data_IF_588424113459
#
_entry.id   IF_588424113459
#
_cell.length_a   1.000
_cell.length_b   1.000
_cell.length_c   1.000
_cell.angle_alpha   90.00
_cell.angle_beta   90.00
_cell.angle_gamma   90.00
#
_symmetry.space_group_name_H-M   'P 1'
#
loop_
_entity.id
_entity.type
_entity.pdbx_description
1 polymer ?
#
# COMPACT_ATOMS: atom_id res chain seq x y z
N UNK A 1 -52.21 -6.72 -15.56
CA UNK A 1 -52.67 -5.33 -14.99
C UNK A 1 -52.91 -4.35 -15.33
N UNK A 2 -54.01 -4.27 -16.58
CA UNK A 2 -53.33 -2.63 -17.16
C UNK A 2 -55.10 -1.99 -17.11
N UNK A 3 -55.52 -0.63 -17.05
CA UNK A 3 -56.45 0.49 -17.22
C UNK A 3 -56.52 1.36 -18.19
N UNK A 4 -57.12 1.19 -19.14
CA UNK A 4 -57.61 2.11 -20.22
C UNK A 4 -57.63 3.43 -19.28
N UNK A 5 -58.35 4.56 -19.66
CA UNK A 5 -58.81 5.46 -19.59
C UNK A 5 -58.71 6.20 -21.15
N UNK A 6 -60.24 6.61 -22.04
CA UNK A 6 -60.48 6.92 -23.09
C UNK A 6 -60.82 8.28 -23.25
N UNK A 7 -60.35 9.02 -24.41
CA UNK A 7 -61.59 11.01 -24.88
C UNK A 7 -61.21 10.33 -25.97
N UNK A 8 -62.56 9.96 -26.52
CA UNK A 8 -63.09 10.09 -28.14
C UNK A 8 -63.85 11.80 -28.44
N UNK A 9 -63.94 11.99 -29.86
CA UNK A 9 -65.09 12.40 -30.22
C UNK A 9 -64.59 14.19 -30.92
N UNK A 10 -64.82 14.89 -31.91
CA UNK A 10 -65.25 14.43 -33.26
C UNK A 10 -65.18 14.88 -34.51
N UNK A 11 -65.31 14.92 -35.95
CA UNK A 11 -65.25 15.48 -36.72
C UNK A 11 -66.67 16.06 -37.43
N UNK A 12 -67.06 17.24 -37.97
CA UNK A 12 -67.40 16.76 -39.75
C UNK A 12 -66.87 17.58 -40.41
N UNK A 13 -66.55 16.83 -41.71
CA UNK A 13 -66.06 17.46 -42.93
C UNK A 13 -67.63 18.16 -43.44
N UNK A 14 -67.49 19.19 -44.60
CA UNK A 14 -68.90 19.38 -44.72
C UNK A 14 -68.50 20.61 -46.19
N UNK A 15 -67.40 20.53 -47.24
CA UNK A 15 -67.67 21.38 -47.91
C UNK A 15 -69.15 21.69 -48.76
N UNK A 16 -69.08 23.27 -49.71
CA UNK A 16 -69.77 23.25 -50.71
C UNK A 16 -69.01 23.80 -51.66
N UNK A 17 -69.21 24.09 -52.71
CA UNK A 17 -68.95 24.33 -54.46
C UNK A 17 -69.57 25.92 -54.21
N UNK A 18 -68.53 26.66 -54.70
CA UNK A 18 -69.10 27.67 -55.70
C UNK A 18 -68.48 28.37 -56.67
N UNK A 19 -68.20 28.38 -57.90
CA UNK A 19 -67.72 28.92 -59.05
C UNK A 19 -68.28 29.60 -59.38
N UNK A 20 -68.89 30.81 -60.36
CA UNK A 20 -69.21 31.46 -61.22
C UNK A 20 -69.01 32.28 -61.74
N UNK A 21 -68.55 32.95 -63.08
CA UNK A 21 -68.18 34.04 -63.36
C UNK A 21 -69.65 35.31 -63.54
N UNK A 22 -69.07 36.36 -63.26
CA UNK A 22 -69.71 37.85 -64.59
C UNK A 22 -69.74 38.89 -64.03
N UNK A 23 -69.29 39.78 -64.27
CA UNK A 23 -69.63 41.26 -65.90
C UNK A 23 -70.53 41.74 -65.03
N UNK A 24 -70.47 43.33 -64.48
CA UNK A 24 -70.07 44.31 -65.17
C UNK A 24 -70.24 45.23 -64.61
N UNK A 25 -69.46 46.76 -64.52
CA UNK A 25 -69.88 47.69 -64.13
C UNK A 25 -68.57 48.75 -64.29
N UNK A 26 -69.09 49.79 -65.59
CA UNK A 26 -68.36 50.72 -65.79
C UNK A 26 -67.21 51.46 -65.12
N UNK A 27 -66.07 52.20 -65.59
CA UNK A 27 -65.56 53.12 -65.14
C UNK A 27 -66.12 54.68 -64.83
N UNK A 28 -65.38 55.13 -63.93
CA UNK A 28 -65.14 56.39 -63.76
C UNK A 28 -64.08 56.74 -62.68
N UNK A 29 -62.98 57.73 -63.95
CA UNK A 29 -62.28 58.20 -63.37
C UNK A 29 -62.01 59.59 -61.86
N UNK A 30 -60.58 58.85 -61.45
CA UNK A 30 -60.55 59.34 -60.00
C UNK A 30 -58.63 58.98 -59.99
N UNK A 31 -57.86 59.45 -60.76
CA UNK A 31 -56.45 59.37 -60.19
C UNK A 31 -56.45 60.02 -58.84
N UNK A 32 -56.24 59.40 -57.76
CA UNK A 32 -56.04 60.06 -56.36
C UNK A 32 -54.61 58.86 -56.34
N UNK A 33 -53.25 59.10 -56.79
CA UNK A 33 -52.09 58.56 -56.34
C UNK A 33 -51.96 58.98 -54.49
N UNK A 34 -52.39 57.99 -53.71
CA UNK A 34 -52.26 57.76 -52.79
C UNK A 34 -50.83 58.26 -52.60
N UNK A 35 -50.46 59.70 -51.88
CA UNK A 35 -48.85 59.58 -51.67
C UNK A 35 -48.73 58.53 -50.52
N UNK A 36 -47.37 58.23 -50.90
CA UNK A 36 -46.81 57.06 -49.85
C UNK A 36 -46.61 58.67 -48.27
N UNK A 37 -46.91 58.02 -47.29
CA UNK A 37 -47.14 58.55 -45.91
C UNK A 37 -45.69 59.49 -45.50
N UNK A 38 -45.25 60.17 -45.84
CA UNK A 38 -43.48 60.42 -45.28
C UNK A 38 -43.26 60.11 -43.66
N UNK A 39 -43.40 58.87 -43.24
CA UNK A 39 -43.54 59.41 -41.59
C UNK A 39 -41.96 59.28 -41.10
N UNK A 40 -40.88 60.45 -41.98
CA UNK A 40 -39.24 60.88 -41.33
C UNK A 40 -39.98 61.95 -40.25
N UNK A 41 -40.65 62.87 -40.29
CA UNK A 41 -41.11 63.66 -39.44
C UNK A 41 -42.23 63.82 -38.47
N UNK A 42 -42.65 62.22 -38.55
CA UNK A 42 -44.39 61.80 -37.67
C UNK A 42 -43.04 61.99 -36.18
N UNK A 43 -44.31 62.98 -35.49
CA UNK A 43 -44.21 63.12 -34.15
C UNK A 43 -45.57 62.93 -33.46
N UNK A 44 -45.31 62.12 -32.40
CA UNK A 44 -46.89 60.87 -32.07
C UNK A 44 -47.55 61.94 -31.12
N UNK A 45 -49.00 62.41 -30.96
CA UNK A 45 -49.51 63.57 -30.46
C UNK A 45 -49.57 62.51 -28.52
N UNK A 46 -49.66 61.64 -29.01
CA UNK A 46 -49.55 60.95 -27.53
C UNK A 46 -48.09 60.36 -26.58
N UNK A 47 -47.00 60.91 -26.72
CA UNK A 47 -45.81 60.93 -26.63
C UNK A 47 -45.36 59.73 -26.33
N UNK A 48 -46.04 58.56 -26.18
CA UNK A 48 -46.00 57.41 -25.88
C UNK A 48 -44.48 56.67 -26.87
N UNK A 49 -44.39 57.10 -27.94
CA UNK A 49 -43.54 56.72 -28.47
C UNK A 49 -42.95 57.35 -29.26
N UNK A 50 -41.18 57.07 -29.50
CA UNK A 50 -40.26 58.02 -29.84
C UNK A 50 -39.65 57.69 -31.31
N UNK A 51 -39.54 58.96 -32.14
CA UNK A 51 -39.84 59.07 -33.80
C UNK A 51 -38.98 57.71 -34.33
N UNK A 52 -37.80 57.61 -33.54
CA UNK A 52 -37.24 55.96 -33.64
C UNK A 52 -37.35 54.88 -33.79
N UNK A 53 -38.30 54.26 -32.43
CA UNK A 53 -39.21 53.10 -32.16
C UNK A 53 -40.23 52.97 -33.45
N UNK A 54 -40.89 54.33 -33.84
CA UNK A 54 -41.67 54.01 -34.86
C UNK A 54 -41.45 53.64 -36.01
N UNK A 55 -40.10 54.31 -36.62
CA UNK A 55 -39.14 53.82 -37.30
C UNK A 55 -38.81 52.56 -38.15
N UNK A 56 -38.57 51.79 -36.30
CA UNK A 56 -37.91 50.72 -36.63
C UNK A 56 -39.21 49.93 -36.41
N UNK A 57 -40.34 49.93 -36.05
CA UNK A 57 -41.75 49.63 -35.63
C UNK A 57 -42.39 49.22 -37.18
N UNK A 58 -42.45 50.32 -37.59
CA UNK A 58 -42.57 50.10 -39.09
C UNK A 58 -41.81 49.27 -40.54
N UNK A 59 -40.33 49.57 -40.14
CA UNK A 59 -39.38 49.12 -41.36
C UNK A 59 -39.39 47.38 -40.62
N UNK A 60 -39.74 47.06 -39.10
CA UNK A 60 -39.90 45.32 -38.81
C UNK A 60 -41.01 45.11 -39.07
N UNK A 61 -42.04 45.83 -39.06
CA UNK A 61 -43.23 44.94 -40.25
C UNK A 61 -43.76 44.91 -41.42
N UNK A 62 -43.30 45.78 -42.02
CA UNK A 62 -42.76 45.57 -43.46
C UNK A 62 -42.09 44.47 -43.88
N UNK A 63 -40.65 44.41 -43.32
CA UNK A 63 -39.62 43.13 -43.56
C UNK A 63 -39.79 42.04 -42.80
N UNK A 64 -41.08 41.65 -41.75
CA UNK A 64 -41.39 40.59 -41.12
C UNK A 64 -41.41 39.26 -41.17
N UNK A 65 -41.57 39.51 -42.70
CA UNK A 65 -41.47 38.25 -43.85
C UNK A 65 -40.76 37.59 -44.58
N UNK A 66 -39.80 38.47 -44.57
CA UNK A 66 -38.62 38.58 -45.12
C UNK A 66 -37.80 38.11 -43.96
N UNK A 67 -37.55 38.85 -42.63
CA UNK A 67 -37.23 38.37 -41.13
C UNK A 67 -37.57 36.70 -41.15
N UNK A 68 -38.63 36.62 -40.93
CA UNK A 68 -38.67 35.12 -40.72
C UNK A 68 -38.26 34.66 -42.06
N UNK A 69 -38.33 34.46 -43.34
CA UNK A 69 -37.83 33.40 -44.48
C UNK A 69 -36.59 33.63 -43.49
N UNK A 70 -35.48 34.47 -43.47
CA UNK A 70 -34.35 34.36 -43.09
C UNK A 70 -33.87 33.43 -41.48
N UNK A 71 -34.76 33.60 -40.71
CA UNK A 71 -34.70 32.91 -39.93
C UNK A 71 -34.97 31.88 -39.94
N UNK A 72 -35.82 31.45 -40.43
CA UNK A 72 -36.16 29.87 -40.68
C UNK A 72 -35.30 29.11 -41.78
N UNK A 73 -34.62 29.95 -42.47
CA UNK A 73 -33.59 29.29 -43.59
C UNK A 73 -32.02 28.90 -43.00
N UNK A 74 -32.27 29.82 -41.78
CA UNK A 74 -30.64 29.68 -41.22
C UNK A 74 -30.92 28.93 -40.22
N UNK A 75 -32.29 28.43 -39.65
CA UNK A 75 -32.70 27.31 -38.28
C UNK A 75 -32.14 25.97 -39.04
N UNK A 76 -33.01 26.05 -40.41
CA UNK A 76 -32.66 24.72 -40.83
C UNK A 76 -31.67 23.92 -41.63
N UNK A 77 -30.32 25.44 -42.07
CA UNK A 77 -29.15 25.33 -42.54
C UNK A 77 -28.40 25.01 -40.91
N UNK A 78 -29.08 25.70 -40.28
CA UNK A 78 -28.11 24.66 -38.92
C UNK A 78 -28.60 23.29 -38.15
N UNK A 79 -29.53 23.46 -38.26
CA UNK A 79 -30.16 21.94 -38.33
C UNK A 79 -29.57 20.79 -38.90
N UNK A 80 -29.29 21.08 -41.02
CA UNK A 80 -28.64 20.20 -41.57
C UNK A 80 -27.36 20.02 -41.24
N UNK A 81 -26.67 21.28 -40.77
CA UNK A 81 -25.32 20.85 -40.38
C UNK A 81 -25.13 20.31 -39.32
N UNK A 82 -25.81 20.17 -38.33
CA UNK A 82 -25.22 18.88 -36.70
C UNK A 82 -26.19 18.13 -37.37
N UNK A 83 -26.86 17.52 -37.75
CA UNK A 83 -26.97 16.29 -38.36
C UNK A 83 -26.02 15.64 -39.11
N UNK A 84 -25.66 16.47 -40.18
CA UNK A 84 -24.83 15.80 -41.07
C UNK A 84 -23.58 15.63 -40.08
N UNK A 85 -23.18 16.35 -38.93
CA UNK A 85 -22.05 15.79 -37.90
C UNK A 85 -22.19 14.83 -37.21
N UNK A 86 -23.59 14.74 -36.68
CA UNK A 86 -23.78 14.19 -36.12
C UNK A 86 -23.70 12.67 -36.31
N UNK A 87 -24.44 12.51 -37.67
CA UNK A 87 -23.82 11.26 -38.35
C UNK A 87 -22.95 10.76 -39.12
N UNK A 88 -21.95 11.90 -39.53
CA UNK A 88 -20.81 11.30 -39.91
C UNK A 88 -20.29 10.42 -38.39
N UNK A 89 -20.24 11.53 -37.19
CA UNK A 89 -19.31 11.24 -35.61
C UNK A 89 -20.35 9.37 -35.60
N UNK A 90 -21.41 9.26 -35.29
CA UNK A 90 -21.62 8.19 -35.52
C UNK A 90 -21.73 7.17 -36.21
N UNK A 91 -21.56 7.13 -37.99
CA UNK A 91 -20.76 6.46 -38.59
C UNK A 91 -19.21 6.06 -38.29
N UNK A 92 -18.75 7.27 -37.87
CA UNK A 92 -16.99 6.51 -37.32
C UNK A 92 -17.07 5.92 -36.10
N UNK A 93 -17.73 6.07 -35.64
CA UNK A 93 -17.34 5.60 -33.85
C UNK A 93 -18.00 3.85 -34.78
N UNK A 94 -19.32 3.90 -35.21
CA UNK A 94 -19.79 2.57 -35.53
C UNK A 94 -19.14 1.60 -36.05
N UNK A 95 -18.38 2.06 -37.26
CA UNK A 95 -17.21 1.36 -37.93
C UNK A 95 -15.74 1.11 -37.35
N UNK A 96 -15.41 2.05 -37.06
CA UNK A 96 -13.61 2.01 -36.36
C UNK A 96 -14.14 1.94 -34.68
N UNK A 97 -14.25 3.01 -34.52
CA UNK A 97 -14.78 3.11 -32.77
C UNK A 97 -15.13 1.99 -31.73
N UNK A 98 -16.16 0.94 -32.20
CA UNK A 98 -16.76 -0.34 -31.26
C UNK A 98 -15.92 -1.17 -31.13
N UNK A 99 -14.68 -1.67 -32.53
CA UNK A 99 -14.03 -2.03 -32.59
C UNK A 99 -12.49 -1.81 -31.42
N UNK A 100 -12.34 -0.48 -31.58
CA UNK A 100 -10.82 0.28 -30.71
C UNK A 100 -11.48 -0.34 -28.98
N UNK A 101 -12.51 0.16 -28.76
CA UNK A 101 -13.05 0.08 -27.73
C UNK A 101 -13.07 -1.77 -26.62
N UNK A 102 -13.64 -2.31 -28.19
CA UNK A 102 -13.42 -4.00 -27.89
C UNK A 102 -12.03 -4.22 -27.14
N UNK A 103 -11.42 -3.79 -27.98
CA UNK A 103 -10.02 -4.24 -27.75
C UNK A 103 -9.15 -3.57 -26.58
N UNK A 104 -9.96 -2.14 -26.50
CA UNK A 104 -9.64 -1.96 -25.15
C UNK A 104 -9.77 -2.54 -23.72
N UNK A 105 -11.08 -3.02 -24.14
CA UNK A 105 -12.01 -4.07 -23.30
C UNK A 105 -11.19 -5.25 -22.64
N UNK A 106 -10.75 -5.85 -23.92
CA UNK A 106 -9.77 -7.08 -23.89
C UNK A 106 -8.40 -7.12 -23.08
N UNK A 107 -7.75 -5.92 -23.03
CA UNK A 107 -6.46 -5.40 -22.62
C UNK A 107 -6.54 -5.00 -21.47
N UNK A 108 -7.42 -4.20 -21.02
CA UNK A 108 -7.73 -4.22 -19.60
C UNK A 108 -8.47 -5.24 -18.51
N UNK A 109 -9.27 -6.24 -19.39
CA UNK A 109 -9.44 -7.91 -18.72
C UNK A 109 -8.83 -8.74 -18.84
N UNK A 110 -7.15 -8.59 -19.29
CA UNK A 110 -6.25 -9.22 -19.39
C UNK A 110 -5.44 -9.08 -18.08
N UNK A 111 -5.75 -10.62 -17.43
CA UNK A 111 -5.20 -10.57 -16.28
C UNK A 111 -3.70 -11.23 -16.18
N UNK A 112 -3.08 -9.96 -15.94
CA UNK A 112 -1.71 -10.25 -16.02
C UNK A 112 -1.32 -11.43 -15.20
N UNK A 113 -0.76 -12.39 -15.53
CA UNK A 113 0.06 -13.48 -14.10
C UNK A 113 0.98 -13.04 -13.71
N UNK A 114 0.42 -12.46 -12.28
CA UNK A 114 1.43 -11.54 -11.98
C UNK A 114 2.32 -13.06 -10.72
N UNK A 115 2.19 -14.50 -11.10
CA UNK A 115 2.95 -15.34 -10.25
C UNK A 115 4.54 -15.36 -10.26
N UNK A 116 4.79 -15.17 -11.38
CA UNK A 116 6.05 -14.74 -11.82
C UNK A 116 7.43 -13.56 -11.10
N UNK A 117 6.15 -12.42 -11.17
CA UNK A 117 6.49 -11.59 -10.17
C UNK A 117 6.17 -11.37 -8.67
N UNK A 118 5.41 -12.45 -8.50
CA UNK A 118 5.19 -12.69 -6.87
C UNK A 118 6.02 -13.79 -6.13
N UNK A 119 7.03 -14.81 -7.16
CA UNK A 119 7.97 -15.22 -7.13
C UNK A 119 9.25 -14.53 -6.81
N UNK A 120 9.58 -13.61 -7.98
CA UNK A 120 10.70 -13.03 -7.42
C UNK A 120 11.10 -12.25 -6.34
N UNK A 121 9.75 -11.71 -5.99
CA UNK A 121 9.88 -10.80 -4.92
C UNK A 121 9.24 -11.38 -3.78
N UNK A 122 9.42 -13.18 -3.53
CA UNK A 122 9.51 -13.95 -2.70
C UNK A 122 10.52 -13.87 -1.86
N UNK A 123 10.44 -14.39 -0.52
CA UNK A 123 11.85 -14.29 0.35
C UNK A 123 12.29 -16.00 0.17
N UNK A 124 13.33 -15.87 -0.18
CA UNK A 124 14.00 -17.25 -0.31
C UNK A 124 14.31 -17.78 1.13
N UNK A 125 14.83 -18.96 1.21
CA UNK A 125 14.28 -19.82 2.42
C UNK A 125 15.80 -19.66 3.35
N UNK A 126 15.35 -19.28 4.85
CA UNK A 126 16.32 -19.13 5.83
C UNK A 126 17.35 -20.70 5.79
N UNK A 127 18.90 -20.20 5.81
CA UNK A 127 19.36 -21.63 5.85
C UNK A 127 19.57 -21.96 7.42
N UNK A 128 19.97 -23.33 7.90
CA UNK A 128 20.17 -23.13 9.32
C UNK A 128 21.14 -24.22 9.26
N UNK A 129 21.97 -24.03 10.40
CA UNK A 129 23.07 -25.00 10.23
C UNK A 129 22.93 -26.12 11.38
N UNK A 130 23.71 -27.46 11.19
CA UNK A 130 23.76 -28.82 11.95
C UNK A 130 24.26 -27.90 13.31
N UNK A 131 23.44 -28.85 14.44
CA UNK A 131 23.13 -28.71 15.62
C UNK A 131 24.66 -29.20 16.55
N UNK A 132 25.47 -27.84 16.98
CA UNK A 132 26.31 -27.98 17.54
C UNK A 132 26.42 -28.16 19.05
N UNK A 133 26.91 -28.93 19.79
CA UNK A 133 26.86 -30.04 21.06
C UNK A 133 28.21 -28.76 21.97
N UNK A 134 27.24 -27.97 23.09
CA UNK A 134 28.39 -27.49 24.04
C UNK A 134 28.40 -28.03 25.31
N UNK A 135 28.91 -27.98 25.94
CA UNK A 135 29.08 -28.59 27.41
C UNK A 135 28.17 -27.28 28.52
N UNK A 136 27.21 -27.87 28.73
CA UNK A 136 26.03 -27.00 29.72
C UNK A 136 26.21 -26.95 30.83
N UNK A 137 27.10 -27.45 31.83
CA UNK A 137 26.98 -28.23 33.05
C UNK A 137 27.88 -29.45 33.21
N UNK A 138 27.58 -30.04 34.76
CA UNK A 138 27.33 -31.20 35.02
C UNK A 138 26.25 -32.07 34.39
N UNK A 139 27.05 -33.15 33.69
CA UNK A 139 25.93 -33.91 32.97
C UNK A 139 24.62 -33.08 32.09
N UNK A 140 25.21 -32.43 31.72
CA UNK A 140 24.13 -31.06 30.87
C UNK A 140 25.33 -30.78 29.17
N UNK A 141 24.18 -30.92 28.64
CA UNK A 141 24.61 -30.62 27.59
C UNK A 141 23.50 -28.83 26.73
N UNK A 142 24.06 -27.87 25.86
CA UNK A 142 23.85 -26.91 25.32
C UNK A 142 23.56 -27.47 23.98
N UNK A 143 22.66 -27.20 23.23
CA UNK A 143 22.15 -27.39 21.89
C UNK A 143 22.42 -26.00 21.17
N UNK A 144 23.45 -26.10 20.53
CA UNK A 144 22.84 -24.79 19.53
C UNK A 144 23.08 -24.99 17.94
N UNK A 145 22.10 -23.91 17.64
CA UNK A 145 21.87 -24.16 15.78
C UNK A 145 22.03 -22.60 15.55
N UNK A 146 22.58 -22.00 14.11
CA UNK A 146 22.96 -20.93 13.69
C UNK A 146 21.62 -21.39 12.86
N UNK A 147 21.04 -20.09 12.43
CA UNK A 147 19.69 -19.46 11.64
C UNK A 147 19.99 -18.29 10.97
N UNK A 148 20.05 -18.33 9.64
CA UNK A 148 20.62 -17.13 8.68
C UNK A 148 19.74 -17.04 7.89
N UNK A 149 19.25 -15.92 7.82
CA UNK A 149 18.47 -15.08 7.10
C UNK A 149 18.98 -14.16 5.54
N UNK A 150 18.72 -14.84 4.63
CA UNK A 150 19.66 -14.29 3.04
C UNK A 150 18.64 -12.93 2.83
N UNK A 151 17.78 -12.83 2.98
CA UNK A 151 16.98 -12.16 2.27
C UNK A 151 17.07 -10.62 3.48
N UNK A 152 17.29 -9.03 2.20
CA UNK A 152 17.87 -8.33 2.99
C UNK A 152 16.41 -7.05 3.04
N UNK A 153 15.76 -7.93 2.76
CA UNK A 153 14.07 -7.25 3.41
C UNK A 153 12.75 -7.46 3.72
N UNK A 154 13.23 -9.03 4.96
CA UNK A 154 12.26 -9.69 4.94
C UNK A 154 12.75 -10.27 5.97
N UNK A 155 11.87 -9.91 7.26
CA UNK A 155 11.84 -10.60 9.14
C UNK A 155 11.17 -12.22 8.68
N UNK A 156 12.14 -12.52 9.37
CA UNK A 156 11.05 -14.25 9.70
C UNK A 156 11.25 -14.54 11.15
N UNK A 157 9.94 -14.90 11.07
CA UNK A 157 9.07 -15.39 12.36
C UNK A 157 8.75 -16.76 12.24
N UNK A 158 9.45 -17.71 13.58
CA UNK A 158 8.90 -19.25 13.70
C UNK A 158 8.76 -19.49 14.70
N UNK A 159 8.27 -20.74 15.13
CA UNK A 159 8.14 -21.00 16.26
C UNK A 159 9.36 -22.23 16.01
N UNK A 160 10.17 -22.58 16.94
CA UNK A 160 11.42 -23.54 17.15
C UNK A 160 11.63 -24.56 18.27
N UNK A 161 11.80 -25.59 18.36
CA UNK A 161 12.11 -26.47 19.63
C UNK A 161 12.91 -27.61 18.80
N UNK A 162 13.81 -28.05 20.06
CA UNK A 162 14.87 -29.28 19.68
C UNK A 162 14.37 -30.47 19.80
N UNK A 163 14.45 -31.87 19.55
CA UNK A 163 13.84 -33.06 19.73
C UNK A 163 15.33 -34.19 20.00
N UNK A 164 14.77 -35.00 20.11
CA UNK A 164 16.35 -35.97 20.26
C UNK A 164 15.77 -36.69 20.86
N UNK A 165 15.45 -37.94 20.33
CA UNK A 165 14.82 -39.33 20.43
C UNK A 165 13.34 -39.45 20.75
N UNK A 166 12.89 -39.37 21.38
CA UNK A 166 11.35 -39.26 21.58
C UNK A 166 11.25 -38.14 22.77
N UNK A 167 12.10 -37.25 23.05
CA UNK A 167 12.28 -36.35 23.95
C UNK A 167 11.80 -34.76 23.03
N UNK A 168 11.54 -33.67 23.82
CA UNK A 168 11.38 -32.38 22.83
C UNK A 168 11.31 -31.63 24.13
N UNK A 169 11.85 -30.18 23.23
CA UNK A 169 11.94 -29.37 24.14
C UNK A 169 10.56 -28.22 24.37
N UNK A 170 10.26 -27.15 25.21
CA UNK A 170 9.27 -26.27 25.02
C UNK A 170 9.34 -25.68 23.44
N UNK A 171 8.25 -25.35 23.11
CA UNK A 171 8.45 -24.32 21.88
C UNK A 171 8.44 -22.86 22.18
N UNK A 172 9.38 -22.65 21.63
CA UNK A 172 9.60 -21.07 21.70
C UNK A 172 9.33 -20.31 20.64
N UNK A 173 9.42 -19.56 20.28
CA UNK A 173 9.61 -18.15 19.30
C UNK A 173 10.48 -17.38 18.68
N UNK A 174 10.82 -17.55 17.89
CA UNK A 174 12.14 -17.16 17.35
C UNK A 174 11.64 -16.24 16.33
N UNK A 175 12.69 -15.22 16.06
CA UNK A 175 12.57 -13.91 14.81
C UNK A 175 14.32 -14.21 14.21
N UNK A 176 14.22 -13.96 12.78
CA UNK A 176 15.61 -13.30 12.26
C UNK A 176 15.36 -12.57 11.19
N UNK A 177 15.97 -11.56 11.95
CA UNK A 177 16.39 -9.85 11.20
C UNK A 177 16.57 -10.21 9.98
N UNK A 178 16.15 -9.14 8.74
CA UNK A 178 16.86 -9.26 7.25
C UNK A 178 18.42 -9.29 7.60
N UNK A 179 19.04 -10.19 6.68
CA UNK A 179 20.42 -10.18 6.46
C UNK A 179 21.47 -10.74 7.51
N UNK A 180 20.47 -10.99 8.58
CA UNK A 180 21.17 -11.95 10.37
C UNK A 180 21.39 -13.15 10.25
N UNK A 181 22.29 -13.26 10.56
CA UNK A 181 23.02 -14.89 10.86
C UNK A 181 23.10 -14.71 12.31
N UNK A 182 22.59 -15.45 13.49
CA UNK A 182 22.36 -15.13 14.71
C UNK A 182 22.17 -17.11 15.69
N UNK A 183 22.57 -17.04 16.90
CA UNK A 183 22.66 -18.61 17.34
C UNK A 183 21.14 -18.34 18.06
N UNK A 184 20.25 -19.77 18.04
CA UNK A 184 19.47 -20.64 18.54
C UNK A 184 19.51 -21.64 19.66
N UNK A 185 19.61 -21.34 20.88
CA UNK A 185 20.30 -22.23 21.82
C UNK A 185 19.17 -23.20 22.68
N UNK A 186 19.32 -24.37 22.91
CA UNK A 186 18.30 -24.97 24.22
C UNK A 186 19.19 -25.03 25.37
N UNK A 187 19.50 -24.81 26.12
CA UNK A 187 20.41 -24.43 27.33
C UNK A 187 19.90 -25.83 27.89
N UNK A 188 20.74 -26.54 28.93
CA UNK A 188 20.70 -27.95 29.79
C UNK A 188 19.90 -28.87 29.41
N UNK A 189 20.13 -29.22 28.77
CA UNK A 189 19.54 -30.79 28.20
C UNK A 189 20.12 -31.70 28.67
N UNK A 190 19.81 -32.88 29.46
CA UNK A 190 20.72 -33.43 29.79
C UNK A 190 21.50 -34.57 28.50
N UNK A 191 22.90 -35.25 29.01
CA UNK A 191 23.51 -35.40 27.62
C UNK A 191 22.99 -36.87 27.10
N UNK A 192 21.70 -37.94 27.80
CA UNK A 192 21.41 -38.65 27.15
C UNK A 192 20.26 -38.15 25.70
N UNK A 193 19.81 -37.15 25.70
CA UNK A 193 19.02 -35.78 24.82
C UNK A 193 19.64 -35.23 24.24
N UNK A 194 21.00 -34.58 24.11
CA UNK A 194 22.32 -33.97 23.48
C UNK A 194 22.50 -34.53 22.13
N UNK A 195 22.77 -36.15 22.54
CA UNK A 195 23.11 -36.88 21.32
C UNK A 195 22.09 -36.89 20.55
N UNK A 196 22.26 -36.69 19.27
CA UNK A 196 21.39 -36.42 17.93
C UNK A 196 20.36 -35.57 17.87
N UNK A 197 20.31 -34.53 18.62
CA UNK A 197 19.08 -33.31 18.77
C UNK A 197 19.43 -33.05 17.23
N UNK A 198 17.60 -32.43 16.89
CA UNK A 198 18.08 -31.76 15.83
C UNK A 198 16.86 -30.64 16.27
N UNK A 199 16.63 -29.81 15.50
CA UNK A 199 15.51 -28.53 15.12
C UNK A 199 14.73 -28.89 14.75
N UNK A 200 13.13 -28.41 15.06
CA UNK A 200 12.01 -28.19 14.55
C UNK A 200 11.81 -26.93 14.40
N UNK A 201 11.71 -26.22 12.84
CA UNK A 201 10.88 -24.91 12.70
C UNK A 201 9.64 -25.09 12.16
N UNK A 202 8.62 -24.51 13.03
CA UNK A 202 7.21 -24.38 12.25
C UNK A 202 6.70 -23.54 12.43
N UNK A 203 5.60 -23.30 11.77
CA UNK A 203 4.76 -21.51 11.66
C UNK A 203 5.08 -20.69 10.93
N UNK A 204 6.19 -20.54 9.86
CA UNK A 204 7.29 -19.64 9.52
C UNK A 204 6.49 -18.47 8.83
N UNK A 205 6.23 -17.39 8.82
CA UNK A 205 5.80 -16.47 8.69
C UNK A 205 7.02 -15.22 8.32
N UNK A 206 7.11 -14.73 7.26
CA UNK A 206 7.64 -14.08 6.45
C UNK A 206 6.74 -12.21 6.59
N UNK A 207 7.64 -11.10 7.27
CA UNK A 207 7.21 -9.76 7.09
C UNK A 207 8.24 -8.58 5.92
N UNK A 208 7.41 -8.63 5.38
CA UNK A 208 8.65 -7.51 4.22
C UNK A 208 8.66 -6.09 4.72
N UNK A 209 10.02 -5.82 5.11
CA UNK A 209 10.34 -4.36 4.97
C UNK A 209 10.28 -3.42 3.99
N UNK A 210 8.87 -2.19 4.25
CA UNK A 210 9.11 -1.30 3.60
C UNK A 210 9.60 -0.91 3.61
N UNK A 211 9.85 -0.19 1.89
CA UNK A 211 11.08 0.93 1.26
C UNK A 211 10.69 2.42 1.57
N UNK A 212 8.98 2.75 1.88
CA UNK A 212 8.76 4.29 2.32
C UNK A 212 8.68 4.07 3.43
N UNK A 213 8.88 3.28 4.65
CA UNK A 213 9.45 3.05 5.96
C UNK A 213 11.19 3.58 6.36
N UNK A 214 11.53 2.46 5.69
CA UNK A 214 12.92 2.22 5.77
C UNK A 214 13.73 1.85 4.59
N UNK A 215 14.48 3.08 4.41
CA UNK A 215 15.20 3.14 2.95
C UNK A 215 16.58 1.78 3.29
N UNK A 216 17.32 2.19 3.52
CA UNK A 216 18.51 1.48 4.35
C UNK A 216 18.70 0.72 5.24
N UNK A 217 18.24 -0.78 5.04
CA UNK A 217 17.77 -1.73 6.45
C UNK A 217 19.23 -1.98 6.90
N UNK A 218 20.32 -2.19 6.85
CA UNK A 218 21.36 -2.29 7.27
C UNK A 218 21.93 -1.37 8.40
N UNK A 219 21.58 -0.35 7.85
CA UNK A 219 22.12 1.08 8.58
C UNK A 219 20.98 1.21 9.83
N UNK A 220 19.68 1.14 9.56
CA UNK A 220 18.72 1.00 10.52
C UNK A 220 18.84 -0.14 11.55
N UNK A 221 19.36 -1.27 11.40
CA UNK A 221 19.20 -2.35 12.19
C UNK A 221 20.45 -2.06 12.92
N UNK A 222 22.18 -1.83 12.43
CA UNK A 222 23.05 -1.26 13.11
C UNK A 222 22.94 -0.57 14.21
N UNK A 223 21.93 0.45 13.85
CA UNK A 223 21.72 1.93 14.63
C UNK A 223 20.98 1.31 15.69
N UNK A 224 20.16 0.17 15.74
CA UNK A 224 19.35 -0.20 17.05
C UNK A 224 19.86 -1.49 17.61
N UNK A 225 20.99 -2.42 17.15
CA UNK A 225 21.65 -3.31 17.35
C UNK A 225 23.39 -2.95 18.17
N UNK A 226 23.42 -1.82 18.07
CA UNK A 226 24.96 -1.60 18.61
C UNK A 226 25.38 -2.04 20.42
N UNK A 227 25.32 -2.94 20.58
CA UNK A 227 25.68 -3.45 21.88
C UNK A 227 27.18 -3.66 21.90
N UNK A 228 27.88 -2.84 22.87
CA UNK A 228 29.39 -3.42 22.88
C UNK A 228 29.97 -3.74 24.15
N UNK A 229 30.46 -5.06 24.46
CA UNK A 229 31.29 -5.90 25.52
C UNK A 229 32.60 -5.10 25.45
N UNK A 230 33.12 -4.95 26.85
CA UNK A 230 34.15 -4.22 27.10
C UNK A 230 34.87 -4.93 28.26
N UNK A 231 35.81 -4.78 28.85
CA UNK A 231 36.42 -5.38 30.25
C UNK A 231 36.08 -7.03 30.45
N UNK A 232 36.59 -7.61 29.72
CA UNK A 232 35.76 -9.04 29.94
C UNK A 232 37.02 -9.20 30.73
N UNK A 233 36.86 -10.42 31.96
CA UNK A 233 37.58 -10.99 32.66
C UNK A 233 36.79 -12.02 32.96
N UNK A 234 37.70 -13.48 33.04
CA UNK A 234 37.24 -15.03 33.06
C UNK A 234 37.83 -15.27 34.26
N UNK A 235 37.61 -15.76 35.45
CA UNK A 235 37.88 -15.97 36.61
C UNK A 235 37.86 -18.07 36.67
N UNK A 236 38.44 -18.76 37.21
CA UNK A 236 38.21 -20.24 37.54
C UNK A 236 38.23 -20.00 39.05
N UNK A 237 37.62 -21.22 39.16
CA UNK A 237 37.62 -21.30 40.71
C UNK A 237 39.01 -21.76 41.45
N UNK A 238 39.33 -21.37 42.79
CA UNK A 238 40.72 -22.11 42.98
C UNK A 238 40.67 -23.26 43.87
N UNK A 239 39.37 -23.93 44.14
CA UNK A 239 39.21 -25.05 44.37
C UNK A 239 38.11 -26.24 43.88
N UNK A 240 38.63 -27.38 43.64
CA UNK A 240 37.79 -28.39 43.18
C UNK A 240 36.44 -28.52 43.79
N UNK A 241 36.13 -28.19 44.33
CA UNK A 241 34.54 -28.20 45.32
C UNK A 241 33.73 -28.63 44.46
N UNK A 242 32.42 -29.61 44.21
CA UNK A 242 31.81 -29.61 43.25
C UNK A 242 30.64 -28.81 43.39
N UNK A 243 30.73 -27.42 43.68
CA UNK A 243 29.44 -26.52 43.88
C UNK A 243 30.49 -24.76 43.41
N UNK A 244 31.87 -25.20 42.69
CA UNK A 244 32.41 -24.29 42.21
C UNK A 244 32.15 -23.95 40.89
N UNK A 245 31.38 -22.63 40.90
CA UNK A 245 31.33 -22.08 39.20
C UNK A 245 32.69 -20.65 38.96
N UNK A 246 32.96 -21.09 37.44
CA UNK A 246 33.47 -20.47 36.73
C UNK A 246 32.65 -18.93 36.19
N UNK A 247 33.99 -18.02 36.78
CA UNK A 247 33.10 -16.39 36.48
C UNK A 247 33.19 -15.91 35.18
N UNK A 248 32.46 -15.32 34.73
CA UNK A 248 32.35 -14.52 33.01
C UNK A 248 32.04 -13.09 33.36
N UNK A 249 33.19 -12.06 33.79
CA UNK A 249 32.74 -10.63 33.73
C UNK A 249 33.31 -9.97 33.08
N UNK A 250 31.88 -8.83 32.49
CA UNK A 250 32.42 -7.76 31.64
C UNK A 250 31.41 -6.85 31.33
N UNK A 251 31.79 -5.71 30.94
CA UNK A 251 30.87 -4.15 30.79
C UNK A 251 30.30 -4.42 29.49
N UNK A 252 28.95 -4.69 29.74
CA UNK A 252 27.71 -4.58 28.62
C UNK A 252 26.94 -3.09 28.34
N UNK A 253 28.00 -2.56 27.23
CA UNK A 253 27.23 -1.02 27.10
C UNK A 253 26.25 -1.09 25.77
N UNK A 254 24.58 -0.40 25.82
CA UNK A 254 23.83 0.06 24.69
C UNK A 254 23.85 1.40 24.40
N UNK A 255 25.11 1.05 23.21
CA UNK A 255 25.68 2.31 22.35
C UNK A 255 24.30 2.76 21.88
N UNK A 256 23.35 2.49 21.07
CA UNK A 256 22.10 3.13 20.87
C UNK A 256 21.57 4.15 21.36
N UNK A 257 20.70 5.01 20.76
CA UNK A 257 19.81 5.87 21.70
C UNK A 257 18.69 5.22 21.82
N UNK A 258 18.28 3.45 21.68
CA UNK A 258 17.07 3.73 22.10
C UNK A 258 17.19 2.79 23.19
N UNK A 259 15.90 2.27 24.44
CA UNK A 259 16.45 1.77 25.40
C UNK A 259 15.49 0.43 25.68
N UNK A 260 15.99 -0.73 26.17
CA UNK A 260 15.05 -1.82 25.67
C UNK A 260 14.28 -2.47 27.36
N UNK A 261 12.86 -2.50 27.27
CA UNK A 261 11.89 -3.40 28.30
C UNK A 261 12.70 -4.25 28.66
N UNK A 262 13.19 -5.54 27.94
CA UNK A 262 14.13 -7.18 28.32
C UNK A 262 15.01 -7.33 27.50
N UNK A 263 15.74 -6.72 27.41
CA UNK A 263 16.84 -7.21 26.68
C UNK A 263 17.81 -8.37 26.54
N UNK A 264 17.49 -9.40 25.60
CA UNK A 264 18.19 -10.70 25.53
C UNK A 264 19.52 -11.41 25.36
N UNK A 265 19.98 -11.82 25.12
CA UNK A 265 21.35 -11.83 24.32
C UNK A 265 22.18 -13.77 24.32
N UNK A 266 22.50 -14.15 23.58
CA UNK A 266 23.34 -14.84 23.91
C UNK A 266 25.05 -14.84 23.69
N UNK A 267 25.21 -14.69 24.48
CA UNK A 267 26.84 -14.77 25.36
C UNK A 267 27.67 -16.28 24.61
N UNK A 268 28.03 -16.00 23.72
CA UNK A 268 29.18 -16.83 23.08
C UNK A 268 30.68 -16.96 23.83
N UNK A 269 30.94 -17.97 24.49
CA UNK A 269 32.07 -18.20 25.07
C UNK A 269 33.45 -18.49 24.17
N UNK A 270 34.26 -17.82 23.78
CA UNK A 270 35.90 -18.25 22.75
C UNK A 270 37.18 -18.81 23.27
N UNK A 271 37.67 -19.47 23.33
CA UNK A 271 38.78 -20.21 22.92
C UNK A 271 39.29 -19.78 22.23
N UNK A 272 40.37 -19.15 22.24
CA UNK A 272 41.46 -18.82 20.77
C UNK A 272 40.83 -18.80 19.24
N UNK A 273 39.23 -18.42 19.43
CA UNK A 273 38.68 -17.97 18.81
C UNK A 273 37.35 -19.98 18.34
N UNK A 274 37.95 -20.44 18.92
CA UNK A 274 36.80 -21.72 18.86
C UNK A 274 35.37 -21.73 19.72
N UNK A 275 34.16 -21.75 19.35
CA UNK A 275 33.49 -21.81 20.64
C UNK A 275 33.78 -22.94 21.49
N UNK A 276 33.18 -22.51 22.80
CA UNK A 276 34.11 -23.30 23.67
C UNK A 276 32.61 -23.70 25.16
N UNK A 277 31.10 -22.74 24.64
CA UNK A 277 30.09 -22.68 25.60
C UNK A 277 29.38 -21.51 25.16
N UNK A 278 28.24 -20.89 26.07
CA UNK A 278 27.23 -20.09 25.84
C UNK A 278 26.87 -20.15 27.13
N UNK A 279 26.06 -19.00 27.23
CA UNK A 279 25.56 -18.16 28.50
C UNK A 279 24.27 -17.54 28.16
N UNK A 280 23.29 -17.43 28.38
CA UNK A 280 22.10 -16.42 28.27
C UNK A 280 22.03 -15.35 29.13
N UNK A 281 21.76 -13.87 28.56
CA UNK A 281 21.96 -12.99 29.39
C UNK A 281 20.62 -12.39 29.41
N UNK A 282 20.37 -11.64 30.01
CA UNK A 282 18.43 -11.10 30.12
C UNK A 282 18.70 -9.92 31.36
N UNK A 283 18.74 -8.62 30.46
CA UNK A 283 18.82 -7.20 31.21
C UNK A 283 17.79 -6.23 31.06
N UNK A 284 16.82 -6.20 32.32
CA UNK A 284 15.54 -5.50 32.26
C UNK A 284 15.89 -4.11 32.57
N UNK A 285 14.83 -3.18 31.46
CA UNK A 285 14.83 -1.98 31.42
C UNK A 285 16.05 -0.94 31.18
N UNK A 286 17.08 -1.73 30.09
CA UNK A 286 18.27 -1.62 29.83
C UNK A 286 18.21 -0.54 29.09
N UNK A 287 18.99 0.63 29.46
CA UNK A 287 18.77 2.23 28.89
C UNK A 287 19.21 2.63 27.97
N UNK A 288 19.38 3.56 27.05
CA UNK A 288 20.36 4.18 25.93
C UNK A 288 21.04 4.50 26.68
N UNK A 289 22.80 4.31 26.32
CA UNK A 289 23.63 4.65 26.60
C UNK A 289 24.10 4.39 27.79
N UNK A 290 23.40 3.02 28.30
CA UNK A 290 23.80 2.77 29.85
C UNK A 290 24.48 1.58 29.54
N UNK A 291 25.85 1.56 30.56
CA UNK A 291 26.71 0.36 30.65
C UNK A 291 26.88 -0.62 32.57
N UNK A 292 26.11 -1.60 32.00
CA UNK A 292 26.01 -2.63 33.10
C UNK A 292 27.25 -3.41 33.11
N UNK A 293 27.70 -3.78 34.47
CA UNK A 293 28.56 -4.61 35.06
C UNK A 293 27.77 -6.10 34.82
N UNK A 294 28.38 -6.59 34.03
CA UNK A 294 27.78 -8.30 33.73
C UNK A 294 28.77 -9.15 34.74
N UNK A 295 28.02 -10.28 35.52
CA UNK A 295 29.04 -11.37 36.25
C UNK A 295 27.78 -12.67 35.79
N UNK A 296 28.30 -13.56 35.35
CA UNK A 296 27.53 -14.53 34.47
C UNK A 296 28.45 -15.75 35.40
N UNK A 297 27.95 -16.73 36.05
CA UNK A 297 28.44 -18.12 36.16
C UNK A 297 28.12 -19.14 35.40
N UNK A 298 29.23 -19.93 35.18
CA UNK A 298 29.22 -21.20 34.40
C UNK A 298 29.51 -22.33 35.15
N UNK A 299 28.78 -23.48 34.92
CA UNK A 299 29.27 -24.79 36.13
C UNK A 299 29.85 -25.79 35.17
N UNK A 300 30.39 -25.17 33.90
CA UNK A 300 31.52 -26.45 33.47
C UNK A 300 32.55 -26.80 33.01
N UNK A 301 33.02 -27.85 34.01
CA UNK A 301 34.18 -28.24 34.80
C UNK A 301 35.18 -28.09 33.40
N UNK A 302 36.43 -27.72 33.47
CA UNK A 302 37.35 -27.02 33.43
C UNK A 302 37.29 -26.13 32.06
N UNK A 303 36.46 -25.15 31.83
CA UNK A 303 36.22 -24.42 31.43
C UNK A 303 37.38 -23.08 31.42
N UNK A 304 37.89 -23.17 29.38
CA UNK A 304 38.95 -21.66 29.52
C UNK A 304 38.36 -20.72 28.67
N UNK A 305 38.44 -19.68 28.78
CA UNK A 305 37.51 -18.58 27.96
C UNK A 305 38.39 -17.51 27.36
N UNK A 306 39.26 -17.40 26.66
CA UNK A 306 40.05 -15.95 26.20
C UNK A 306 39.18 -14.94 25.45
N UNK A 307 38.13 -15.10 25.26
CA UNK A 307 36.96 -14.04 24.79
C UNK A 307 35.27 -14.26 24.52
N UNK A 308 34.66 -13.23 24.47
CA UNK A 308 33.49 -13.62 24.28
C UNK A 308 32.56 -12.58 22.92
N UNK A 309 31.53 -13.26 22.65
CA UNK A 309 30.83 -12.25 21.39
C UNK A 309 29.14 -12.48 21.57
N UNK A 310 28.68 -11.50 21.68
CA UNK A 310 26.95 -11.21 22.12
C UNK A 310 26.26 -10.70 21.16
N UNK A 311 25.45 -11.75 20.88
CA UNK A 311 24.16 -12.20 20.24
C UNK A 311 23.20 -11.54 20.60
N UNK A 312 22.45 -9.96 20.13
CA UNK A 312 21.17 -9.48 20.44
C UNK A 312 19.97 -10.39 20.35
N UNK A 313 18.97 -11.07 21.07
CA UNK A 313 18.31 -11.86 20.46
C UNK A 313 16.48 -10.42 20.45
N UNK A 314 16.85 -9.85 19.56
CA UNK A 314 16.03 -8.92 19.84
C UNK A 314 15.01 -8.32 18.75
N UNK A 315 13.28 -9.05 18.43
CA UNK A 315 13.20 -8.06 17.62
C UNK A 315 12.82 -6.37 17.45
N UNK A 316 13.58 -5.77 16.64
CA UNK A 316 13.71 -4.39 16.46
C UNK A 316 12.72 -3.87 15.87
N UNK A 317 11.73 -4.85 15.06
CA UNK A 317 10.70 -4.55 14.18
C UNK A 317 9.24 -4.45 15.30
N UNK A 318 9.18 -4.83 16.47
CA UNK A 318 8.30 -4.76 17.41
C UNK A 318 8.40 -3.53 18.36
N UNK A 319 7.70 -2.70 18.29
CA UNK A 319 7.54 -1.52 18.96
C UNK A 319 7.64 -1.91 20.53
N UNK A 320 7.09 -2.95 20.87
CA UNK A 320 6.81 -3.25 22.43
C UNK A 320 8.03 -3.64 22.91
N UNK A 321 8.94 -3.94 22.05
CA UNK A 321 10.47 -4.31 23.21
C UNK A 321 11.34 -3.01 23.25
N UNK A 322 10.59 -1.69 23.05
CA UNK A 322 11.83 -0.28 23.15
C UNK A 322 11.03 0.20 24.58
N UNK A 323 11.67 0.78 25.09
CA UNK A 323 11.25 1.45 26.22
C UNK A 323 10.49 2.67 26.08
N UNK A 324 9.46 3.25 26.64
CA UNK A 324 9.07 5.14 26.07
C UNK A 324 10.10 5.77 26.29
N UNK A 325 9.63 6.54 25.62
CA UNK A 325 10.61 8.29 25.82
C UNK A 325 10.48 8.56 26.92
N UNK A 326 11.48 8.83 27.71
CA UNK A 326 11.16 9.51 28.73
C UNK A 326 10.58 10.54 28.26
N UNK A 327 9.61 11.45 29.50
CA UNK A 327 8.74 12.57 29.09
C UNK A 327 9.42 13.72 30.03
#
# INVERSE_FOLDING_TARGET
MALNIYHKISKPEGEPMINHLSAEAEKKSGNNKIKPVNFVNYVDPSGDFTSKELKWGIWYVKNKVLLYRIAVGTLIGLITIFWGFSLWQWGDYLIFGITADQKLYQNLSQTYDYTSIHAHYSPKPFAVSNPELLPGGVGKTDVLVWIENPNPRHVVYFDYYFISGEESTHLRRGVVLAGENKPFVAFGLSDSVASGASIVIENIAWKRISNHTILDVPTWQSERLDFVASDFVFTRPLTKEEASANVVQFKLTNNNPFGYVAAKFVVELLQNGNLVGVLPLELDNFRSLETRDIDLRSFVPNLSVTDLKIYPLLDIYDPTVFLPPEK
#
